data_IF_251970246776
#
_entry.id   IF_251970246776
#
_cell.length_a   1.000
_cell.length_b   1.000
_cell.length_c   1.000
_cell.angle_alpha   90.00
_cell.angle_beta   90.00
_cell.angle_gamma   90.00
#
_symmetry.space_group_name_H-M   'P 1'
#
loop_
_entity.id
_entity.type
_entity.pdbx_description
1 polymer ?
#
# COMPACT_ATOMS: atom_id res chain seq x y z
N UNK A 1 3.39 -15.87 8.30
CA UNK A 1 4.11 -14.61 7.93
C UNK A 1 3.59 -14.63 6.83
N UNK A 2 2.84 -13.77 5.73
CA UNK A 2 2.22 -13.16 4.35
C UNK A 2 3.74 -12.10 3.93
N UNK A 3 3.94 -12.25 2.85
CA UNK A 3 5.13 -11.44 2.09
C UNK A 3 3.83 -11.02 0.83
N UNK A 4 4.35 -9.44 0.98
CA UNK A 4 3.96 -9.09 -0.09
C UNK A 4 4.58 -7.83 -1.03
N UNK A 5 4.65 -7.05 -2.27
CA UNK A 5 5.44 -5.90 -2.81
C UNK A 5 4.74 -5.15 -2.94
N UNK A 6 5.09 -3.51 -3.05
CA UNK A 6 4.40 -2.17 -3.40
C UNK A 6 5.36 -1.68 -4.08
N UNK A 7 4.88 -1.36 -5.50
CA UNK A 7 5.73 -0.85 -6.51
C UNK A 7 5.11 1.25 -6.18
N UNK A 8 6.08 1.83 -6.61
CA UNK A 8 5.63 3.35 -6.71
C UNK A 8 6.07 3.75 -8.20
N UNK A 9 6.48 2.78 -9.50
CA UNK A 9 6.81 2.77 -10.17
C UNK A 9 7.60 4.06 -10.62
N UNK A 10 8.61 4.36 -10.11
CA UNK A 10 9.04 5.91 -10.22
C UNK A 10 10.60 5.48 -11.18
N UNK A 11 10.90 6.22 -12.24
CA UNK A 11 12.40 6.28 -12.97
C UNK A 11 12.66 7.59 -12.74
N UNK A 12 14.21 8.08 -12.41
CA UNK A 12 14.87 9.26 -12.66
C UNK A 12 15.30 9.49 -14.22
N UNK A 13 15.73 8.79 -15.00
CA UNK A 13 15.73 8.96 -16.01
C UNK A 13 14.97 8.55 -17.39
N UNK A 14 13.16 8.81 -16.50
CA UNK A 14 12.11 9.11 -17.14
C UNK A 14 11.81 7.95 -18.40
N UNK A 15 12.69 6.85 -18.14
CA UNK A 15 12.32 5.97 -19.51
C UNK A 15 11.30 4.85 -18.69
N UNK A 16 9.85 5.45 -19.30
CA UNK A 16 8.43 5.28 -18.46
C UNK A 16 8.17 3.67 -19.01
N UNK A 17 8.53 3.63 -20.02
CA UNK A 17 8.49 2.07 -20.73
C UNK A 17 9.37 0.88 -19.98
N UNK A 18 10.50 0.97 -19.82
CA UNK A 18 11.73 0.22 -19.28
C UNK A 18 11.08 -0.04 -17.78
N UNK A 19 10.73 1.01 -17.13
CA UNK A 19 10.04 0.77 -15.96
C UNK A 19 9.01 0.13 -15.65
N UNK A 20 8.09 0.21 -16.70
CA UNK A 20 6.45 -0.94 -16.60
C UNK A 20 6.82 -1.98 -16.90
N UNK A 21 8.36 -2.37 -17.31
CA UNK A 21 8.49 -3.71 -18.18
C UNK A 21 9.39 -4.45 -17.16
N UNK A 22 10.24 -3.28 -16.29
CA UNK A 22 10.80 -4.42 -15.07
C UNK A 22 9.72 -4.04 -14.53
N UNK A 23 8.95 -3.56 -13.73
CA UNK A 23 7.83 -4.28 -12.37
C UNK A 23 6.95 -5.20 -12.86
N UNK A 24 6.77 -5.17 -14.26
CA UNK A 24 5.60 -6.42 -14.74
C UNK A 24 6.53 -7.90 -14.75
N UNK A 25 7.90 -7.59 -14.81
CA UNK A 25 8.29 -9.09 -15.04
C UNK A 25 9.46 -9.32 -13.42
N UNK A 26 9.41 -8.45 -12.42
CA UNK A 26 9.59 -8.30 -11.13
C UNK A 26 7.99 -9.02 -10.48
N UNK A 27 7.03 -8.87 -10.83
CA UNK A 27 5.48 -9.26 -9.80
C UNK A 27 5.43 -10.64 -10.27
N UNK A 28 5.65 -11.09 -12.11
CA UNK A 28 5.91 -12.25 -12.45
C UNK A 28 6.78 -13.62 -11.83
N UNK A 29 7.77 -12.98 -10.88
CA UNK A 29 8.68 -13.37 -10.40
C UNK A 29 8.29 -13.82 -8.81
N UNK A 30 7.56 -12.88 -8.05
CA UNK A 30 6.79 -12.54 -7.08
C UNK A 30 5.70 -13.44 -7.50
N UNK A 31 5.51 -13.84 -8.04
CA UNK A 31 4.45 -14.69 -7.99
C UNK A 31 5.15 -16.26 -8.12
N UNK A 32 5.68 -16.53 -8.87
CA UNK A 32 6.16 -17.68 -9.07
C UNK A 32 7.13 -18.51 -7.80
N UNK A 33 7.25 -17.40 -6.92
CA UNK A 33 8.10 -17.31 -5.70
C UNK A 33 7.08 -17.25 -4.17
N UNK A 34 5.85 -16.94 -5.08
CA UNK A 34 5.08 -17.25 -3.82
C UNK A 34 4.42 -16.12 -2.99
N UNK A 35 4.83 -14.70 -3.64
CA UNK A 35 4.15 -13.97 -2.90
C UNK A 35 3.02 -13.54 -2.82
N UNK A 36 1.91 -12.64 -1.73
CA UNK A 36 0.95 -13.07 -1.40
C UNK A 36 0.02 -11.99 -2.31
N UNK A 37 0.46 -10.81 -2.11
CA UNK A 37 0.38 -9.54 -2.66
C UNK A 37 0.74 -8.85 -3.58
N UNK A 38 0.66 -7.85 -4.68
CA UNK A 38 1.30 -6.56 -4.90
C UNK A 38 0.31 -5.62 -5.38
N UNK A 39 1.03 -4.34 -4.59
CA UNK A 39 -0.07 -3.51 -4.29
C UNK A 39 0.36 -2.14 -5.58
N UNK A 40 0.31 -1.46 -5.88
CA UNK A 40 0.73 0.06 -7.24
C UNK A 40 0.25 1.55 -6.08
N UNK A 41 1.49 2.26 -5.62
CA UNK A 41 0.73 3.37 -5.04
C UNK A 41 0.71 4.59 -6.10
N UNK A 42 -0.28 5.24 -5.62
CA UNK A 42 -0.48 6.77 -6.31
C UNK A 42 -0.13 8.23 -5.84
N UNK A 43 0.22 8.93 -6.68
CA UNK A 43 0.81 9.76 -6.55
C UNK A 43 0.93 10.66 -7.68
N UNK A 44 0.87 12.33 -8.00
CA UNK A 44 0.38 12.55 -9.00
C UNK A 44 1.32 13.81 -9.48
N UNK A 45 1.83 14.22 -10.68
CA UNK A 45 2.46 15.67 -10.58
C UNK A 45 3.67 15.63 -9.88
N UNK A 46 4.10 14.53 -9.94
CA UNK A 46 6.32 13.84 -9.24
C UNK A 46 7.32 14.20 -10.54
N UNK A 47 7.76 14.10 -10.47
CA UNK A 47 8.95 14.24 -11.88
C UNK A 47 9.28 13.04 -12.06
N UNK A 48 9.78 12.38 -11.25
CA UNK A 48 10.03 11.05 -11.19
C UNK A 48 9.11 10.23 -11.78
N UNK A 49 7.64 10.30 -11.58
CA UNK A 49 6.61 9.57 -12.66
C UNK A 49 6.11 8.75 -11.37
N UNK A 50 5.94 8.89 -10.06
CA UNK A 50 5.25 8.26 -9.08
C UNK A 50 3.98 8.11 -9.45
N UNK A 51 3.38 6.52 -9.76
CA UNK A 51 2.72 6.37 -10.87
C UNK A 51 0.90 6.78 -11.00
N UNK A 52 0.46 7.39 -11.67
CA UNK A 52 -1.05 7.97 -11.45
C UNK A 52 -1.89 7.43 -11.73
N UNK A 53 -1.91 6.40 -12.23
CA UNK A 53 -2.79 5.33 -12.53
C UNK A 53 -2.74 4.16 -12.26
N UNK A 54 -3.14 4.00 -10.95
CA UNK A 54 -2.97 2.54 -10.59
C UNK A 54 -3.64 1.25 -10.99
N UNK A 55 -5.10 1.69 -11.24
CA UNK A 55 -5.86 0.64 -11.35
C UNK A 55 -5.76 0.09 -12.75
N UNK A 56 -5.34 1.09 -13.99
CA UNK A 56 -4.84 0.99 -15.10
C UNK A 56 -3.52 -0.14 -15.13
N UNK A 57 -2.57 -0.07 -14.43
CA UNK A 57 -1.34 -0.74 -14.27
C UNK A 57 -1.73 -2.10 -13.25
N UNK A 58 -2.61 -2.06 -12.72
CA UNK A 58 -3.06 -3.58 -12.08
C UNK A 58 -3.83 -4.76 -13.15
N UNK A 59 -4.85 -3.25 -13.96
CA UNK A 59 -5.39 -3.97 -15.09
C UNK A 59 -4.17 -5.23 -15.97
N UNK A 60 -2.99 -4.33 -16.18
CA UNK A 60 -2.01 -4.53 -17.04
C UNK A 60 -1.62 -6.43 -16.67
N UNK A 61 -1.12 -5.85 -15.21
CA UNK A 61 -0.37 -6.78 -14.18
C UNK A 61 -1.56 -8.33 -13.64
N UNK A 62 -2.94 -7.82 -14.27
CA UNK A 62 -3.87 -8.87 -14.14
C UNK A 62 -3.94 -9.86 -15.11
N UNK A 63 -3.17 -9.60 -16.31
CA UNK A 63 -3.10 -10.67 -17.53
C UNK A 63 -1.78 -11.10 -17.64
N UNK A 64 -0.93 -10.64 -16.71
CA UNK A 64 0.46 -11.41 -16.74
C UNK A 64 0.78 -12.51 -15.35
N UNK A 65 -0.31 -12.09 -14.46
CA UNK A 65 -0.37 -13.01 -13.74
C UNK A 65 -1.35 -14.03 -13.52
N UNK A 66 -1.51 -15.29 -12.63
CA UNK A 66 -2.82 -15.92 -12.42
C UNK A 66 -3.03 -16.53 -10.63
N UNK A 67 -2.59 -15.97 -9.95
CA UNK A 67 -2.20 -16.71 -8.52
C UNK A 67 -2.23 -14.83 -7.46
N UNK A 68 -1.27 -14.54 -7.83
CA UNK A 68 -0.83 -13.51 -6.85
C UNK A 68 -2.19 -12.80 -6.77
N UNK A 69 -2.57 -11.97 -5.58
CA UNK A 69 -3.76 -10.83 -5.47
C UNK A 69 -2.75 -9.52 -6.24
N UNK A 70 -3.53 -8.53 -6.49
CA UNK A 70 -3.37 -7.35 -7.12
C UNK A 70 -3.91 -5.96 -6.31
N UNK A 71 -3.36 -5.02 -6.18
CA UNK A 71 -4.04 -3.77 -5.18
C UNK A 71 -3.71 -2.84 -5.66
N UNK A 72 -4.42 -1.57 -5.13
CA UNK A 72 -3.67 -0.62 -5.13
C UNK A 72 -3.01 -0.07 -3.88
N UNK A 73 -2.28 0.26 -3.26
CA UNK A 73 -1.72 1.28 -2.26
C UNK A 73 -0.93 2.06 -1.89
N UNK A 74 -1.67 3.11 -2.17
CA UNK A 74 -3.68 2.87 -2.58
C UNK A 74 -4.13 4.54 -3.35
N UNK A 75 -5.56 3.96 -4.18
CA UNK A 75 -6.15 5.31 -4.86
C UNK A 75 -6.71 6.41 -3.31
N UNK A 76 -5.67 7.43 -4.18
CA UNK A 76 -6.59 8.46 -3.65
C UNK A 76 -8.18 8.74 -3.88
N UNK A 77 -8.91 8.11 -3.22
CA UNK A 77 -10.28 8.33 -3.17
C UNK A 77 -10.96 9.92 -3.27
N UNK A 78 -10.48 10.93 -2.47
CA UNK A 78 -10.76 12.32 -2.40
C UNK A 78 -10.52 12.70 -3.83
N UNK A 79 -9.88 12.48 -4.76
CA UNK A 79 -9.76 12.67 -6.38
C UNK A 79 -10.46 13.00 -6.90
N UNK A 80 -10.99 11.33 -6.85
CA UNK A 80 -11.60 10.55 -7.69
C UNK A 80 -13.01 10.61 -7.36
N UNK A 81 -14.27 10.50 -8.45
CA UNK A 81 -15.73 10.25 -8.11
C UNK A 81 -15.67 8.61 -8.12
N UNK A 82 -16.23 8.24 -7.02
CA UNK A 82 -16.58 7.14 -6.60
C UNK A 82 -17.16 5.66 -7.75
N UNK A 83 -17.97 6.33 -8.17
CA UNK A 83 -18.57 5.67 -9.11
C UNK A 83 -17.56 5.14 -10.43
N UNK A 84 -16.73 6.45 -10.33
CA UNK A 84 -15.22 6.06 -11.48
C UNK A 84 -14.31 4.77 -11.36
N UNK A 85 -14.12 4.61 -9.94
CA UNK A 85 -13.60 4.21 -9.15
C UNK A 85 -13.99 2.83 -9.04
N UNK A 86 -15.43 2.77 -8.81
CA UNK A 86 -16.20 1.65 -8.29
C UNK A 86 -16.07 0.58 -10.09
N UNK A 87 -16.46 1.06 -11.04
CA UNK A 87 -16.13 0.58 -12.43
C UNK A 87 -15.09 -0.10 -12.40
N UNK A 88 -13.70 1.10 -12.62
CA UNK A 88 -12.60 0.17 -12.73
C UNK A 88 -12.19 -0.57 -11.86
N UNK A 89 -12.25 -0.55 -10.82
CA UNK A 89 -12.20 -1.81 -9.67
C UNK A 89 -12.96 -3.39 -9.97
N UNK A 90 -14.08 -2.86 -10.73
CA UNK A 90 -15.18 -4.21 -11.64
C UNK A 90 -14.40 -4.87 -12.43
N UNK A 91 -14.16 -3.99 -13.36
CA UNK A 91 -12.94 -3.87 -14.33
C UNK A 91 -11.88 -5.01 -14.30
N UNK A 92 -10.96 -4.55 -13.14
CA UNK A 92 -9.94 -5.49 -12.75
C UNK A 92 -10.02 -6.15 -12.53
N UNK A 93 -10.95 -6.38 -11.55
CA UNK A 93 -11.40 -7.53 -10.91
C UNK A 93 -12.34 -8.50 -11.46
N UNK A 94 -12.63 -8.20 -12.30
CA UNK A 94 -13.42 -9.29 -13.60
C UNK A 94 -11.68 -9.76 -14.35
N UNK A 95 -11.05 -8.82 -14.85
CA UNK A 95 -9.17 -9.65 -15.44
C UNK A 95 -8.59 -10.39 -14.79
N UNK A 96 -8.50 -10.07 -13.36
CA UNK A 96 -7.93 -10.63 -12.39
C UNK A 96 -8.55 -11.75 -12.37
N UNK A 97 -9.65 -12.10 -12.41
CA UNK A 97 -10.58 -13.44 -12.03
C UNK A 97 -10.91 -12.99 -10.60
N UNK A 98 -10.77 -12.37 -10.13
CA UNK A 98 -11.41 -12.10 -8.51
C UNK A 98 -10.12 -11.88 -7.97
N UNK A 99 -8.88 -11.35 -8.01
CA UNK A 99 -8.07 -11.35 -7.06
C UNK A 99 -7.37 -9.74 -6.75
N UNK A 100 -8.32 -8.87 -7.23
CA UNK A 100 -8.40 -7.37 -7.14
C UNK A 100 -8.48 -6.92 -5.64
N UNK A 101 -7.73 -6.05 -5.21
CA UNK A 101 -7.64 -5.85 -3.23
C UNK A 101 -8.10 -4.11 -3.70
N UNK A 102 -8.76 -3.65 -3.20
CA UNK A 102 -8.93 -2.02 -3.28
C UNK A 102 -8.24 -1.25 -2.04
N UNK A 103 -7.43 -0.68 -2.28
CA UNK A 103 -6.89 -0.05 -1.52
C UNK A 103 -7.33 1.31 -1.40
N UNK A 104 -7.65 1.82 -0.58
CA UNK A 104 -8.37 3.64 -0.57
C UNK A 104 -6.91 4.37 0.49
N UNK A 105 -6.79 5.64 0.28
CA UNK A 105 -6.62 6.23 0.83
C UNK A 105 -6.91 7.95 1.25
N UNK A 106 -6.58 8.53 2.03
CA UNK A 106 -6.55 10.26 1.55
C UNK A 106 -6.41 11.36 1.19
N UNK A 107 -4.81 10.98 0.86
CA UNK A 107 -3.99 11.92 0.45
C UNK A 107 -3.55 12.88 1.38
N UNK A 108 -2.11 13.22 1.17
CA UNK A 108 -1.81 14.56 1.99
C UNK A 108 -1.10 15.36 1.02
N UNK A 109 -0.78 15.43 -0.45
CA UNK A 109 0.39 16.59 -0.92
C UNK A 109 -1.05 17.53 -1.83
N UNK A 110 -0.82 18.78 -1.06
CA UNK A 110 -1.49 20.23 -1.55
C UNK A 110 -1.56 20.33 -2.98
N UNK A 111 -0.59 20.14 -3.61
CA UNK A 111 -0.17 20.42 -5.27
C UNK A 111 -1.45 19.34 -5.63
N UNK A 112 -1.49 18.17 -5.51
CA UNK A 112 -2.54 16.94 -6.13
C UNK A 112 -3.88 17.90 -6.07
N UNK A 113 -4.34 17.93 -4.49
CA UNK A 113 -5.59 18.66 -4.53
C UNK A 113 -5.83 19.74 -5.13
N UNK A 114 -4.90 20.65 -5.30
CA UNK A 114 -5.32 21.54 -6.40
C UNK A 114 -5.40 22.14 -8.01
N UNK A 115 -4.79 20.94 -8.37
CA UNK A 115 -4.66 20.40 -9.60
C UNK A 115 -5.81 19.69 -10.05
N UNK A 116 -6.62 18.87 -8.92
CA UNK A 116 -7.65 18.44 -8.81
C UNK A 116 -8.80 18.97 -9.03
N UNK A 117 -8.72 20.45 -8.24
CA UNK A 117 -9.69 21.30 -7.84
C UNK A 117 -10.57 20.57 -6.96
N UNK A 118 -9.69 20.03 -5.59
CA UNK A 118 -10.41 19.43 -4.24
C UNK A 118 -9.96 20.00 -3.47
N UNK A 119 -10.96 20.85 -2.29
CA UNK A 119 -10.41 21.48 -0.99
C UNK A 119 -9.60 20.39 -0.43
N UNK A 120 -8.30 20.26 0.13
CA UNK A 120 -7.80 19.48 0.73
C UNK A 120 -8.10 19.11 2.28
N UNK A 121 -9.06 20.33 2.87
CA UNK A 121 -9.55 20.16 4.09
C UNK A 121 -10.78 19.46 4.16
N UNK A 122 -11.07 18.77 3.11
CA UNK A 122 -12.62 18.00 2.72
C UNK A 122 -11.84 16.61 2.67
N UNK A 123 -10.85 16.31 2.29
CA UNK A 123 -9.95 14.71 2.50
C UNK A 123 -10.63 13.81 3.04
N UNK A 124 -10.80 14.08 4.24
CA UNK A 124 -11.19 12.81 5.10
C UNK A 124 -12.97 12.48 5.12
N UNK A 125 -13.84 13.83 4.69
CA UNK A 125 -15.22 13.59 4.68
C UNK A 125 -15.20 12.66 3.37
N UNK A 126 -14.47 13.42 2.21
CA UNK A 126 -14.68 12.76 1.25
C UNK A 126 -14.48 11.12 1.13
N UNK A 127 -13.40 10.57 2.04
CA UNK A 127 -12.71 9.69 1.79
C UNK A 127 -13.83 8.28 2.75
N UNK A 128 -14.70 9.48 3.66
CA UNK A 128 -15.59 8.99 4.94
C UNK A 128 -17.44 8.38 3.93
N UNK A 129 -17.05 9.64 3.33
CA UNK A 129 -18.51 8.96 2.34
C UNK A 129 -18.25 8.33 1.16
N UNK A 130 -16.78 8.31 0.54
CA UNK A 130 -17.05 7.75 -0.46
C UNK A 130 -16.64 5.97 -0.44
N UNK A 131 -16.12 6.09 0.49
CA UNK A 131 -15.39 4.40 0.82
C UNK A 131 -16.98 3.74 1.28
N UNK A 132 -18.08 3.96 1.79
CA UNK A 132 -19.23 2.95 2.12
C UNK A 132 -19.86 3.16 0.67
N UNK A 133 -20.13 3.60 -0.64
CA UNK A 133 -20.45 4.43 -1.53
C UNK A 133 -19.70 3.56 -2.60
N UNK A 134 -18.46 3.72 -2.64
CA UNK A 134 -17.84 2.46 -3.59
C UNK A 134 -18.43 1.02 -3.05
N UNK A 135 -18.40 0.51 -1.95
CA UNK A 135 -18.95 -0.35 -1.14
C UNK A 135 -20.01 -1.19 -1.70
N UNK A 136 -21.01 -0.04 -1.58
CA UNK A 136 -22.72 0.07 -2.29
C UNK A 136 -22.37 -0.44 -3.73
N UNK A 137 -21.91 0.59 -4.29
CA UNK A 137 -21.89 0.10 -6.04
C UNK A 137 -21.03 -0.57 -6.45
N UNK A 138 -20.13 -1.54 -5.64
CA UNK A 138 -19.75 -2.62 -6.07
C UNK A 138 -20.92 -3.84 -5.46
N UNK A 139 -21.62 -3.74 -4.74
CA UNK A 139 -22.39 -4.90 -3.78
C UNK A 139 -23.71 -4.68 -4.69
N UNK A 140 -24.29 -3.71 -4.61
CA UNK A 140 -26.04 -3.18 -4.84
C UNK A 140 -26.44 -2.99 -6.02
N UNK A 141 -27.56 -3.03 -6.36
CA UNK A 141 -28.47 -2.19 -7.48
C UNK A 141 -29.18 -1.50 -7.03
N UNK A 142 -29.25 -0.88 -8.45
CA UNK A 142 -30.60 0.89 -7.78
C UNK A 142 -29.86 1.75 -6.60
N UNK A 143 -28.32 1.83 -6.69
CA UNK A 143 -27.98 2.52 -5.50
C UNK A 143 -28.18 4.33 -5.84
N UNK A 144 -29.24 4.60 -4.65
CA UNK A 144 -29.52 6.20 -4.80
C UNK A 144 -28.76 6.75 -3.62
N UNK A 145 -28.11 7.61 -3.89
CA UNK A 145 -27.21 8.68 -2.69
C UNK A 145 -27.18 9.85 -2.58
N UNK A 146 -27.69 10.44 -1.50
CA UNK A 146 -27.72 11.79 -1.23
C UNK A 146 -27.07 12.22 -0.19
N UNK A 147 -25.70 12.82 -0.51
CA UNK A 147 -24.23 12.94 0.12
C UNK A 147 -24.12 14.46 0.11
N UNK A 148 -22.88 14.52 0.58
CA UNK A 148 -22.54 16.17 0.69
C UNK A 148 -21.76 16.41 -0.40
N UNK A 149 -21.33 15.48 -1.04
CA UNK A 149 -20.05 15.71 -2.30
C UNK A 149 -20.44 15.04 -3.54
N UNK A 150 -21.55 13.82 -3.15
CA UNK A 150 -21.82 12.77 -4.47
C UNK A 150 -23.38 12.85 -4.48
N UNK A 151 -24.01 12.90 -5.54
CA UNK A 151 -25.25 12.69 -5.72
C UNK A 151 -25.33 11.55 -7.10
N UNK A 152 -25.95 10.40 -6.19
CA UNK A 152 -26.62 9.48 -7.29
C UNK A 152 -27.70 9.05 -7.22
N UNK A 153 -28.76 8.66 -8.36
CA UNK A 153 -30.33 8.01 -8.04
C UNK A 153 -30.40 6.93 -9.40
N UNK A 154 -30.91 5.76 -8.59
CA UNK A 154 -31.15 4.10 -9.47
C UNK A 154 -30.07 3.88 -10.06
N UNK A 155 -28.48 4.13 -9.77
CA UNK A 155 -27.34 3.63 -10.29
C UNK A 155 -27.39 1.99 -10.64
N UNK A 156 -27.21 1.59 -11.39
CA UNK A 156 -26.78 -0.21 -11.18
C UNK A 156 -25.53 -0.24 -11.92
N UNK A 157 -24.46 -0.41 -11.52
CA UNK A 157 -23.25 -0.66 -12.27
C UNK A 157 -22.58 -2.00 -13.16
N UNK A 158 -22.61 -1.65 -14.41
CA UNK A 158 -22.10 -2.84 -15.18
C UNK A 158 -20.85 -2.94 -15.89
N UNK A 159 -19.55 -3.98 -15.83
CA UNK A 159 -19.91 -5.36 -15.34
C UNK A 159 -19.97 -5.15 -13.59
N UNK A 160 -20.57 -6.14 -13.19
CA UNK A 160 -20.20 -6.45 -11.64
C UNK A 160 -18.64 -7.41 -11.81
N UNK A 161 -18.19 -6.85 -10.29
CA UNK A 161 -16.95 -8.05 -10.07
C UNK A 161 -17.23 -9.22 -9.54
N UNK A 162 -16.23 -10.24 -9.81
CA UNK A 162 -16.37 -11.39 -9.71
C UNK A 162 -16.32 -11.58 -8.16
N UNK A 163 -15.76 -11.04 -7.16
CA UNK A 163 -15.53 -11.20 -5.91
C UNK A 163 -16.75 -10.50 -5.11
N UNK A 164 -17.31 -11.72 -4.30
CA UNK A 164 -18.95 -11.17 -3.54
C UNK A 164 -18.42 -11.15 -2.07
N UNK A 165 -18.98 -10.24 -1.54
CA UNK A 165 -19.77 -9.03 -1.81
C UNK A 165 -19.58 -8.04 -3.18
N UNK A 166 -17.96 -7.87 -2.76
CA UNK A 166 -17.35 -6.79 -3.29
C UNK A 166 -15.76 -7.46 -3.32
N UNK A 167 -14.92 -7.02 -4.26
CA UNK A 167 -13.46 -6.71 -3.79
C UNK A 167 -12.86 -6.48 -2.69
N UNK A 168 -12.09 -6.71 -1.66
CA UNK A 168 -11.82 -6.64 -0.66
C UNK A 168 -11.50 -5.10 -0.56
N UNK A 169 -11.69 -4.32 0.40
CA UNK A 169 -11.19 -2.90 0.46
C UNK A 169 -10.47 -3.06 1.74
N UNK A 170 -8.98 -2.11 1.64
CA UNK A 170 -8.14 -1.84 2.45
C UNK A 170 -8.21 -0.11 2.57
N UNK A 171 -8.18 -0.07 4.12
CA UNK A 171 -8.18 1.71 3.92
C UNK A 171 -6.29 1.83 4.61
N UNK A 172 -5.89 2.74 3.87
CA UNK A 172 -4.87 3.13 4.58
C UNK A 172 -4.72 4.58 5.82
N UNK A 173 -4.60 4.36 6.93
CA UNK A 173 -4.60 5.33 7.95
C UNK A 173 -3.41 5.32 8.94
N UNK A 174 -2.98 6.37 9.33
CA UNK A 174 -1.98 7.00 10.34
C UNK A 174 -2.66 7.40 11.14
N UNK A 175 -3.83 8.40 11.27
CA UNK A 175 -4.19 9.24 12.67
C UNK A 175 -5.12 7.60 13.33
N UNK A 176 -5.67 8.03 14.80
CA UNK A 176 -6.29 7.51 15.71
C UNK A 176 -7.58 7.27 14.66
N UNK A 177 -8.25 8.44 14.70
CA UNK A 177 -9.56 8.26 14.08
C UNK A 177 -9.76 8.10 12.84
N UNK A 178 -8.94 7.79 12.20
CA UNK A 178 -8.78 6.94 10.43
C UNK A 178 -8.42 5.75 11.14
N UNK A 179 -8.01 5.42 11.62
CA UNK A 179 -7.90 3.51 12.52
C UNK A 179 -8.52 3.43 12.86
N UNK A 180 -9.70 3.96 13.68
CA UNK A 180 -10.82 3.28 13.94
C UNK A 180 -11.60 3.30 13.15
N UNK A 181 -11.61 3.83 11.90
CA UNK A 181 -12.55 3.92 10.73
C UNK A 181 -12.53 2.84 10.36
N UNK A 182 -11.04 2.42 9.85
CA UNK A 182 -10.29 1.07 9.14
C UNK A 182 -11.00 0.13 9.86
N UNK A 183 -11.15 -0.13 10.85
CA UNK A 183 -11.93 -1.15 11.94
C UNK A 183 -13.14 -1.34 11.57
N UNK A 184 -13.96 0.09 11.59
CA UNK A 184 -15.17 -0.52 11.17
C UNK A 184 -15.80 -0.48 9.28
N UNK A 185 -15.02 -0.15 8.85
CA UNK A 185 -15.60 0.07 7.07
C UNK A 185 -14.69 -1.04 6.40
N UNK A 186 -13.36 -1.34 6.71
CA UNK A 186 -11.94 -1.92 5.63
C UNK A 186 -12.40 -3.40 6.17
N UNK A 187 -11.66 -4.22 5.17
CA UNK A 187 -11.04 -6.14 4.91
C UNK A 187 -10.03 -5.98 6.22
N UNK A 188 -9.31 -4.58 5.67
CA UNK A 188 -8.02 -4.41 6.65
C UNK A 188 -7.17 -3.14 6.70
N UNK A 189 -6.76 -2.44 7.89
CA UNK A 189 -6.01 -2.02 7.53
C UNK A 189 -4.73 -1.90 7.39
N UNK A 190 -4.24 -1.00 6.62
CA UNK A 190 -3.16 -0.98 5.98
C UNK A 190 -2.03 0.37 6.21
N UNK A 191 -1.06 -0.30 7.30
CA UNK A 191 -0.57 0.66 7.57
C UNK A 191 1.03 1.07 6.76
N UNK A 192 1.32 2.56 7.00
CA UNK A 192 2.20 3.32 6.19
C UNK A 192 3.82 3.09 6.90
N UNK A 193 4.72 2.96 6.18
CA UNK A 193 6.12 2.77 5.91
C UNK A 193 6.47 3.68 6.99
N UNK A 194 6.36 5.20 7.15
CA UNK A 194 6.77 6.31 7.71
C UNK A 194 6.56 6.56 9.71
N UNK A 195 5.56 6.12 9.71
CA UNK A 195 5.25 5.70 11.25
C UNK A 195 5.87 4.72 12.12
N UNK A 196 6.46 5.89 13.44
CA UNK A 196 7.59 5.05 14.33
C UNK A 196 6.26 3.74 15.22
N UNK A 197 7.68 2.93 15.13
CA UNK A 197 6.79 1.63 15.97
C UNK A 197 6.79 1.93 17.51
N UNK A 198 6.68 2.76 17.61
CA UNK A 198 6.26 3.43 19.45
C UNK A 198 4.52 3.71 18.94
N UNK A 199 4.68 4.38 18.39
CA UNK A 199 3.21 5.15 17.41
C UNK A 199 2.51 3.61 17.13
N UNK A 200 3.02 3.10 16.05
CA UNK A 200 1.96 2.02 15.87
C UNK A 200 1.43 1.10 16.52
N UNK A 201 1.99 0.79 17.36
CA UNK A 201 2.00 -0.08 18.85
C UNK A 201 0.62 0.97 19.77
N UNK A 202 0.43 1.79 19.53
CA UNK A 202 -0.74 2.85 19.83
C UNK A 202 -1.82 2.63 19.38
N UNK A 203 -1.49 2.93 17.95
CA UNK A 203 -2.08 2.46 16.39
C UNK A 203 -3.43 1.07 16.92
N UNK A 204 -2.28 -0.05 17.14
CA UNK A 204 -2.81 -1.55 16.77
C UNK A 204 -3.76 -1.89 18.20
N UNK A 205 -3.69 -0.70 19.04
CA UNK A 205 -4.36 -0.86 20.49
C UNK A 205 -5.61 -0.35 20.14
N UNK A 206 -5.63 1.18 19.35
CA UNK A 206 -6.68 1.65 18.56
C UNK A 206 -7.67 0.91 17.86
N UNK A 207 -6.79 0.32 17.11
CA UNK A 207 -7.80 -0.53 15.94
C UNK A 207 -8.16 -1.55 16.63
N UNK A 208 -7.72 -2.57 17.95
CA UNK A 208 -8.00 -3.88 18.53
C UNK A 208 -9.28 -3.33 19.22
N UNK A 209 -9.08 -2.08 19.95
CA UNK A 209 -10.28 -1.65 20.86
C UNK A 209 -11.50 -1.53 19.56
N UNK A 210 -11.57 -0.65 18.61
CA UNK A 210 -12.63 -0.33 17.86
C UNK A 210 -12.87 -1.76 17.24
N UNK A 211 -12.27 -2.90 16.80
CA UNK A 211 -12.93 -4.13 16.37
C UNK A 211 -13.72 -4.80 17.43
N UNK A 212 -13.63 -4.67 18.43
CA UNK A 212 -14.19 -5.11 19.82
C UNK A 212 -15.64 -4.37 19.45
N UNK A 213 -15.31 -3.33 19.91
CA UNK A 213 -16.71 -2.40 20.11
C UNK A 213 -17.63 -3.18 18.43
N UNK A 214 -17.45 -3.05 17.29
CA UNK A 214 -18.37 -3.86 16.31
C UNK A 214 -18.05 -5.36 16.05
N UNK A 215 -17.75 -5.66 17.23
CA UNK A 215 -17.69 -7.74 17.34
C UNK A 215 -16.50 -8.60 16.61
N UNK A 216 -15.70 -7.57 16.05
CA UNK A 216 -14.81 -8.29 15.44
C UNK A 216 -13.13 -8.31 16.44
N UNK A 217 -12.74 -9.87 15.80
CA UNK A 217 -11.39 -9.84 16.46
C UNK A 217 -10.02 -9.45 15.96
N UNK A 218 -9.22 -8.86 16.05
CA UNK A 218 -8.32 -8.86 15.46
C UNK A 218 -7.53 -10.21 14.26
N UNK A 219 -7.51 -11.24 15.17
CA UNK A 219 -6.52 -12.38 15.11
C UNK A 219 -7.72 -12.85 13.55
N UNK A 220 -8.64 -12.51 13.08
CA UNK A 220 -9.54 -12.54 12.07
C UNK A 220 -9.38 -11.76 11.01
N UNK A 221 -8.61 -11.05 10.88
CA UNK A 221 -7.85 -10.20 10.20
C UNK A 221 -6.71 -10.12 9.59
N UNK A 222 -5.36 -9.75 8.41
CA UNK A 222 -4.94 -9.62 8.34
C UNK A 222 -4.18 -8.28 8.78
N UNK A 223 -2.91 -8.11 9.00
CA UNK A 223 -2.56 -6.72 9.60
C UNK A 223 -1.36 -6.26 8.26
N UNK A 224 -1.68 -6.19 7.15
CA UNK A 224 -0.49 -5.59 6.34
C UNK A 224 0.19 -4.60 6.84
N UNK A 225 1.17 -4.51 7.02
CA UNK A 225 2.40 -3.39 7.32
C UNK A 225 3.69 -3.12 6.33
N UNK A 226 3.22 -1.79 5.42
CA UNK A 226 4.28 -1.75 4.70
C UNK A 226 5.27 -1.23 5.67
N UNK A 227 6.67 -1.67 4.80
CA UNK A 227 8.44 -0.98 5.07
C UNK A 227 9.12 -1.23 3.84
N UNK A 228 10.05 -0.03 4.02
CA UNK A 228 10.98 -0.18 3.08
C UNK A 228 11.95 -1.43 3.24
N UNK A 229 12.19 -1.74 2.30
CA UNK A 229 12.80 -3.25 2.66
C UNK A 229 13.96 -3.36 1.22
N UNK A 230 15.19 -4.32 1.65
CA UNK A 230 16.03 -4.36 0.55
C UNK A 230 16.56 -5.55 0.76
N UNK A 231 17.41 -6.86 0.13
CA UNK A 231 17.99 -8.06 0.52
C UNK A 231 18.78 -8.08 -0.09
N UNK A 232 20.13 -8.67 0.30
CA UNK A 232 21.49 -8.84 -0.30
C UNK A 232 22.03 -10.21 0.42
N UNK A 233 23.39 -10.37 0.07
CA UNK A 233 24.00 -11.80 0.05
C UNK A 233 24.72 -10.95 1.66
N UNK A 234 24.83 -9.86 1.90
CA UNK A 234 25.24 -9.06 3.46
C UNK A 234 24.65 -7.57 3.47
N UNK A 235 24.58 -7.44 5.21
CA UNK A 235 23.87 -6.36 4.59
C UNK A 235 24.61 -5.08 3.99
N UNK A 236 25.84 -4.83 4.59
CA UNK A 236 27.09 -4.04 3.59
C UNK A 236 26.25 -3.67 2.53
N UNK A 237 25.76 -4.54 1.64
CA UNK A 237 25.40 -4.87 0.29
C UNK A 237 24.33 -4.22 0.16
N UNK A 238 23.35 -4.76 0.64
CA UNK A 238 22.63 -4.28 0.56
C UNK A 238 22.29 -3.07 1.24
N UNK A 239 22.76 -1.86 1.97
CA UNK A 239 22.69 -1.01 1.95
C UNK A 239 23.18 -0.34 0.97
N UNK A 240 24.67 -0.95 0.40
CA UNK A 240 25.05 0.20 -0.95
C UNK A 240 24.19 0.24 -1.57
N UNK A 241 23.55 -1.11 -2.23
CA UNK A 241 22.28 -1.31 -3.24
C UNK A 241 21.41 -0.47 -3.14
N UNK A 242 20.67 -0.17 -2.04
CA UNK A 242 19.11 0.50 -1.41
C UNK A 242 19.64 2.14 -1.37
N UNK A 243 20.78 2.23 -0.68
CA UNK A 243 20.94 3.54 0.18
C UNK A 243 20.68 4.61 -0.82
N UNK A 244 20.69 4.91 -1.72
CA UNK A 244 20.74 6.22 -2.80
C UNK A 244 19.19 6.40 -3.14
N UNK A 245 18.27 5.53 -3.71
CA UNK A 245 16.97 5.08 -3.96
C UNK A 245 16.41 5.42 -2.35
N UNK A 246 16.49 4.78 -1.96
CA UNK A 246 15.36 4.90 -0.20
C UNK A 246 15.44 6.63 0.19
N UNK A 247 16.71 6.96 0.18
CA UNK A 247 17.36 8.41 0.77
C UNK A 247 16.34 9.23 -0.50
N UNK A 248 16.50 9.10 -1.49
CA UNK A 248 16.12 9.50 -2.55
C UNK A 248 14.63 9.95 -1.63
N UNK A 249 14.03 9.04 -1.89
CA UNK A 249 12.09 8.83 -1.51
C UNK A 249 11.79 9.85 -0.54
N UNK A 250 13.02 9.72 1.07
CA UNK A 250 12.91 9.95 2.04
C UNK A 250 12.92 11.41 1.91
N UNK A 251 13.93 11.95 1.25
CA UNK A 251 13.57 13.24 0.63
C UNK A 251 12.70 13.94 -0.02
N UNK A 252 11.47 13.29 -0.70
CA UNK A 252 10.52 13.88 -1.04
C UNK A 252 9.49 14.21 -0.38
N UNK A 253 9.34 12.88 0.56
CA UNK A 253 8.35 12.98 2.21
C UNK A 253 9.15 13.79 3.01
N UNK A 254 10.39 14.25 2.98
CA UNK A 254 10.84 15.43 3.90
C UNK A 254 9.97 16.77 3.02
N UNK A 255 10.08 16.93 2.01
CA UNK A 255 9.46 17.90 1.30
C UNK A 255 7.92 18.09 1.39
N UNK A 256 7.36 16.52 1.37
CA UNK A 256 5.65 16.99 1.51
C UNK A 256 5.34 16.85 2.75
N UNK A 257 6.09 16.78 4.03
CA UNK A 257 5.89 17.19 5.44
C UNK A 257 5.48 15.83 6.02
N UNK A 258 5.71 14.84 5.19
CA UNK A 258 5.31 13.44 5.91
C UNK A 258 5.84 12.95 6.82
N UNK A 259 7.12 13.14 6.84
CA UNK A 259 7.76 12.20 7.89
C UNK A 259 8.10 13.16 9.81
N UNK A 260 7.52 11.51 10.46
CA UNK A 260 7.67 12.18 11.64
C UNK A 260 8.99 11.51 12.50
N UNK A 261 9.33 11.50 14.04
CA UNK A 261 10.38 11.59 14.47
C UNK A 261 9.38 10.37 15.38
N UNK A 262 9.92 9.58 16.60
CA UNK A 262 9.77 8.50 17.71
C UNK A 262 8.15 8.90 18.54
N UNK A 263 8.39 10.33 18.75
CA UNK A 263 7.42 11.11 19.68
C UNK A 263 6.42 11.48 18.62
N UNK A 264 6.32 11.63 17.18
CA UNK A 264 4.92 11.79 16.28
C UNK A 264 5.26 13.29 15.76
N UNK A 265 6.63 13.97 16.55
CA UNK A 265 6.65 15.53 15.85
C UNK A 265 7.41 15.35 14.39
N UNK A 266 6.89 16.58 13.60
CA UNK A 266 6.98 16.65 12.20
C UNK A 266 8.91 16.82 12.33
N UNK A 267 9.77 15.85 11.32
CA UNK A 267 10.97 16.13 10.88
C UNK A 267 10.81 17.01 9.64
N UNK A 268 12.19 17.99 10.10
CA UNK A 268 12.43 19.26 9.12
C UNK A 268 13.49 19.22 8.33
N UNK A 269 14.68 18.53 9.03
CA UNK A 269 15.74 18.29 9.18
C UNK A 269 16.07 16.95 8.93
N UNK A 270 17.18 16.41 7.48
CA UNK A 270 17.18 15.31 6.92
C UNK A 270 18.38 14.36 7.63
N UNK A 271 19.31 14.64 8.06
CA UNK A 271 19.99 14.28 8.67
C UNK A 271 19.90 13.71 9.97
N UNK A 272 19.22 14.75 10.39
CA UNK A 272 18.46 14.18 12.13
C UNK A 272 17.29 12.84 11.84
N UNK A 273 16.58 12.82 10.37
CA UNK A 273 16.08 11.77 10.59
C UNK A 273 16.37 10.46 9.92
N UNK A 274 17.51 10.36 9.64
CA UNK A 274 18.26 9.33 8.71
C UNK A 274 18.52 8.39 10.23
N UNK A 275 18.82 8.64 11.02
CA UNK A 275 18.96 8.05 12.18
C UNK A 275 18.03 7.10 12.83
N UNK A 276 17.21 8.12 12.73
CA UNK A 276 15.61 7.27 13.24
C UNK A 276 15.02 6.36 12.05
N UNK A 277 15.16 6.68 10.99
CA UNK A 277 14.44 6.04 9.92
C UNK A 277 14.85 5.03 9.82
N UNK A 278 16.49 4.65 9.64
CA UNK A 278 16.84 3.28 9.72
C UNK A 278 16.39 2.09 10.47
N UNK A 279 16.08 2.48 11.61
CA UNK A 279 15.19 1.69 12.40
C UNK A 279 13.90 0.94 11.90
N UNK A 280 13.15 1.93 10.79
CA UNK A 280 11.81 1.27 9.99
C UNK A 280 12.33 0.25 9.35
N UNK A 281 13.52 0.76 8.41
CA UNK A 281 14.03 -0.17 7.46
C UNK A 281 14.28 -1.67 7.50
N UNK A 282 13.64 -2.51 6.54
CA UNK A 282 14.43 -3.99 6.74
C UNK A 282 14.97 -4.33 5.89
N UNK A 283 16.69 -3.86 5.82
CA UNK A 283 17.87 -3.70 4.75
C UNK A 283 18.59 -4.64 5.12
N UNK A 284 19.45 -5.75 4.59
CA UNK A 284 19.94 -6.21 5.30
C UNK A 284 20.41 -7.49 4.31
N UNK A 285 21.07 -9.01 5.07
CA UNK A 285 20.98 -10.09 4.93
C UNK A 285 19.91 -10.86 4.60
N UNK A 286 19.25 -12.31 4.30
CA UNK A 286 18.42 -12.76 4.66
C UNK A 286 18.21 -13.14 6.00
N UNK A 287 18.86 -13.58 7.14
CA UNK A 287 18.85 -13.49 8.59
C UNK A 287 18.42 -12.07 9.41
N UNK A 288 19.10 -11.16 8.48
CA UNK A 288 18.21 -10.06 9.08
C UNK A 288 16.63 -9.32 8.84
N UNK A 289 16.60 -9.29 7.58
CA UNK A 289 15.01 -9.29 7.38
C UNK A 289 14.21 -10.88 8.18
N UNK A 290 14.51 -11.82 8.06
CA UNK A 290 14.22 -12.65 8.92
C UNK A 290 13.84 -12.38 10.57
N UNK A 291 14.96 -11.67 11.30
CA UNK A 291 14.68 -10.55 12.88
C UNK A 291 13.71 -9.70 12.38
N UNK A 292 13.64 -8.87 11.32
CA UNK A 292 12.57 -8.20 11.47
C UNK A 292 11.84 -8.43 11.63
N UNK A 293 11.30 -9.34 11.17
CA UNK A 293 9.87 -9.75 10.07
C UNK A 293 9.22 -10.68 11.96
N UNK A 294 10.31 -11.19 12.37
CA UNK A 294 9.67 -11.59 13.80
C UNK A 294 9.69 -10.81 14.59
N UNK A 295 10.55 -9.79 14.92
CA UNK A 295 9.98 -8.31 15.47
C UNK A 295 8.74 -8.01 15.23
N UNK A 296 8.23 -7.34 14.07
CA UNK A 296 7.02 -6.87 13.59
C UNK A 296 6.46 -7.55 14.18
N UNK A 297 6.05 -9.26 13.93
CA UNK A 297 5.15 -9.95 13.99
C UNK A 297 4.87 -10.14 15.24
N UNK A 298 6.30 -10.31 16.27
CA UNK A 298 5.45 -10.35 17.74
C UNK A 298 5.51 -8.63 18.81
N UNK A 299 5.81 -7.52 18.06
CA UNK A 299 5.85 -6.31 18.78
C UNK A 299 4.04 -5.92 18.07
N UNK A 300 3.22 -6.10 17.22
CA UNK A 300 2.60 -5.61 16.29
C UNK A 300 1.64 -6.19 16.22
N UNK A 301 1.66 -7.92 15.79
CA UNK A 301 0.63 -8.53 15.79
C UNK A 301 1.12 -8.72 14.08
N UNK A 302 1.75 -8.34 13.05
CA UNK A 302 1.64 -7.68 11.64
C UNK A 302 1.61 -9.43 11.24
N UNK A 303 0.73 -9.65 10.18
CA UNK A 303 0.75 -11.20 9.23
C UNK A 303 0.99 -10.82 7.82
N UNK A 304 1.40 -9.64 7.12
CA UNK A 304 1.47 -9.59 6.35
C UNK A 304 2.53 -8.09 5.75
N UNK A 305 3.92 -8.44 5.56
CA UNK A 305 4.85 -7.40 5.62
C UNK A 305 4.66 -7.37 3.96
N UNK A 306 4.43 -6.08 3.88
CA UNK A 306 4.27 -5.05 2.77
C UNK A 306 5.67 -4.93 1.85
N UNK A 307 6.63 -4.78 1.19
CA UNK A 307 7.63 -4.99 1.07
C UNK A 307 8.21 -3.67 0.03
N UNK A 308 8.37 -2.25 -0.19
CA UNK A 308 9.04 -1.76 -1.44
C UNK A 308 10.18 -1.92 -1.58
N UNK A 309 10.74 -2.65 -2.36
CA UNK A 309 12.39 -2.70 -2.42
C UNK A 309 12.77 -1.94 -4.46
N UNK A 310 11.77 -1.79 -5.33
CA UNK A 310 12.04 -0.98 -5.98
C UNK A 310 11.78 0.38 -5.90
N UNK A 311 12.95 1.25 -5.74
CA UNK A 311 13.06 2.88 -5.26
C UNK A 311 13.74 3.71 -6.64
N UNK A 312 13.68 4.66 -7.02
CA UNK A 312 14.67 5.12 -7.80
C UNK A 312 15.75 4.84 -8.39
N UNK A 313 16.05 5.02 -9.41
CA UNK A 313 17.33 4.40 -10.06
C UNK A 313 18.09 2.91 -9.66
N UNK A 314 17.46 1.95 -8.57
CA UNK A 314 17.77 0.95 -8.24
C UNK A 314 17.98 0.32 -9.50
N UNK A 315 19.03 -0.58 -9.79
CA UNK A 315 18.81 -1.65 -10.90
C UNK A 315 17.81 -3.24 -10.57
N UNK A 316 17.42 -3.00 -12.09
CA UNK A 316 16.67 -4.13 -12.10
C UNK A 316 17.51 -5.30 -11.76
N UNK A 317 18.19 -5.78 -12.65
CA UNK A 317 18.51 -7.18 -11.84
C UNK A 317 19.01 -7.27 -9.94
N UNK A 318 19.58 -6.43 -9.71
CA UNK A 318 19.53 -5.93 -8.39
C UNK A 318 18.09 -6.23 -7.08
N UNK A 319 17.01 -5.90 -7.97
CA UNK A 319 15.59 -6.05 -6.92
C UNK A 319 15.14 -7.47 -7.79
N UNK A 320 15.05 -7.86 -8.57
CA UNK A 320 15.07 -9.35 -9.10
C UNK A 320 15.51 -10.46 -8.05
N UNK A 321 16.93 -9.97 -7.82
CA UNK A 321 17.80 -10.82 -6.76
C UNK A 321 17.26 -10.54 -5.19
N UNK A 322 16.64 -9.29 -4.89
CA UNK A 322 16.32 -9.27 -3.65
C UNK A 322 14.95 -9.77 -3.89
N UNK A 323 14.04 -10.00 -4.54
CA UNK A 323 12.91 -11.11 -4.64
C UNK A 323 13.07 -12.15 -4.64
N UNK A 324 14.23 -12.40 -5.21
CA UNK A 324 14.35 -14.08 -5.03
C UNK A 324 14.98 -14.74 -3.58
N UNK A 325 15.82 -13.89 -3.07
CA UNK A 325 16.70 -13.83 -1.78
C UNK A 325 15.61 -14.16 -0.68
N UNK A 326 14.35 -13.21 -0.76
CA UNK A 326 12.96 -12.94 0.08
C UNK A 326 12.21 -14.65 -0.33
N UNK A 327 11.86 -14.49 -1.43
CA UNK A 327 10.87 -15.90 -1.81
C UNK A 327 11.88 -17.27 -1.49
N UNK A 328 13.41 -17.05 -1.56
CA UNK A 328 14.01 -18.65 -1.13
C UNK A 328 14.67 -18.96 -0.15
N UNK A 329 14.59 -17.79 0.66
CA UNK A 329 15.77 -17.99 2.08
C UNK A 329 14.80 -17.48 3.25
N UNK A 330 13.78 -16.36 2.76
CA UNK A 330 13.20 -15.77 4.38
C UNK A 330 11.72 -16.40 4.21
N UNK A 331 11.00 -16.53 3.56
CA UNK A 331 9.89 -17.25 3.38
C UNK A 331 9.59 -18.65 3.72
N UNK A 332 10.82 -19.28 3.58
CA UNK A 332 10.94 -20.66 4.05
C UNK A 332 10.59 -21.00 5.38
N UNK A 333 11.46 -19.72 5.87
CA UNK A 333 11.76 -20.10 7.53
C UNK A 333 10.67 -19.86 8.17
N UNK A 334 9.03 -19.21 7.10
CA UNK A 334 8.31 -18.93 8.10
C UNK A 334 7.40 -19.88 7.72
N UNK A 335 6.97 -20.88 6.26
CA UNK A 335 6.89 -22.13 6.01
C UNK A 335 6.33 -23.06 7.59
N UNK A 336 5.10 -23.40 7.85
CA UNK A 336 4.72 -24.04 8.87
C UNK A 336 4.73 -23.76 10.45
N UNK A 337 5.12 -22.51 10.55
CA UNK A 337 4.30 -22.15 11.79
C UNK A 337 3.38 -20.97 11.90
N UNK A 338 2.39 -21.32 10.79
CA UNK A 338 1.00 -20.92 11.08
C UNK A 338 0.10 -21.73 11.70
#
# INVERSE_FOLDING_TARGET
>A
MKYSLLYSVQSLTHEWQQICDDVIEQVVLAEELGFDTVLISEHHLVDNGYFPSVITFCGALATRTSRIRLGTGVVLLPLHHPLKVAEETAVVDNLSKGRFVLGLGVGYRQEEFDAFGVPMKERGARLAEGTPLVRRLLSEENVTHEGRFWNLKDVTMTPRPVQKPCPPIWLAAKQEVAVRRAAREAEEWFADPVTPLSILKDRVADYKDELGKVGKRFEDFEFPLMREAFVADSTEQAWEDARDGVLHNYREYLQWGHLQDEEGREVREFDQALETLRKRFIIGSPEDVIRESERYSKELGTSNLVFRMQFPGTPHDKVMKAIRLIGEEVMPHFAGKA
#
